data_IF_091152462047
#
_entry.id   IF_091152462047
#
_cell.length_a   1.000
_cell.length_b   1.000
_cell.length_c   1.000
_cell.angle_alpha   90.00
_cell.angle_beta   90.00
_cell.angle_gamma   90.00
#
_symmetry.space_group_name_H-M   'P 1'
#
loop_
_entity.id
_entity.type
_entity.pdbx_description
1 polymer ?
#
# COMPACT_ATOMS: atom_id res chain seq x y z
N UNK A 1 25.29 -48.54 35.22
CA UNK A 1 24.90 -48.23 33.71
C UNK A 1 24.26 -47.02 33.99
N UNK A 2 24.69 -45.85 33.46
CA UNK A 2 23.89 -44.30 33.40
C UNK A 2 23.04 -44.45 32.48
N UNK A 3 21.29 -44.32 33.49
CA UNK A 3 20.49 -44.38 32.09
C UNK A 3 20.50 -42.33 32.21
N UNK A 4 20.62 -42.25 30.88
CA UNK A 4 20.21 -40.87 29.98
C UNK A 4 19.06 -40.84 30.56
N UNK A 5 18.35 -40.20 31.31
CA UNK A 5 16.81 -39.37 30.85
C UNK A 5 16.90 -38.86 29.91
N UNK A 6 16.28 -38.68 28.87
CA UNK A 6 15.96 -38.16 27.40
C UNK A 6 14.52 -37.01 27.90
N UNK A 7 15.09 -36.18 28.04
CA UNK A 7 13.98 -34.75 28.82
C UNK A 7 12.93 -34.76 27.38
N UNK A 8 11.87 -35.21 27.65
CA UNK A 8 10.77 -34.67 27.20
C UNK A 8 10.62 -33.40 26.72
N UNK A 9 11.39 -32.73 25.77
CA UNK A 9 10.58 -31.45 25.09
C UNK A 9 9.01 -31.81 24.96
N UNK A 10 8.25 -31.33 25.77
CA UNK A 10 6.97 -30.97 25.71
C UNK A 10 6.65 -29.79 25.31
N UNK A 11 6.61 -29.31 23.47
CA UNK A 11 6.31 -28.29 22.90
C UNK A 11 4.59 -28.32 23.32
N UNK A 12 4.12 -26.90 23.74
CA UNK A 12 2.75 -27.08 23.94
C UNK A 12 2.72 -26.47 22.00
N UNK A 13 1.86 -26.76 21.53
CA UNK A 13 1.30 -26.27 20.42
C UNK A 13 1.50 -25.31 20.15
N UNK A 14 0.82 -24.00 20.97
CA UNK A 14 0.70 -22.96 20.85
C UNK A 14 2.53 -22.07 20.94
N UNK A 15 3.04 -22.65 21.37
CA UNK A 15 4.90 -22.22 21.73
C UNK A 15 5.54 -22.77 20.44
N UNK A 16 5.44 -23.81 20.20
CA UNK A 16 5.86 -24.20 18.86
C UNK A 16 5.62 -23.45 17.34
N UNK A 17 4.52 -23.03 17.37
CA UNK A 17 3.60 -22.49 16.22
C UNK A 17 4.38 -20.87 16.51
N UNK A 18 4.21 -20.26 17.74
CA UNK A 18 5.01 -18.98 17.65
C UNK A 18 6.60 -19.03 17.43
N UNK A 19 7.19 -20.08 17.78
CA UNK A 19 8.55 -20.47 17.76
C UNK A 19 8.90 -20.27 15.79
N UNK A 20 8.20 -21.26 15.02
CA UNK A 20 7.74 -21.17 13.48
C UNK A 20 7.30 -20.13 12.94
N UNK A 21 6.68 -19.67 13.56
CA UNK A 21 6.56 -18.01 12.78
C UNK A 21 7.45 -16.79 12.84
N UNK A 22 8.26 -16.98 14.40
CA UNK A 22 9.25 -16.18 14.25
C UNK A 22 10.72 -16.39 13.50
N UNK A 23 11.11 -17.94 13.51
CA UNK A 23 12.06 -18.22 12.80
C UNK A 23 11.77 -17.86 11.43
N UNK A 24 10.47 -18.11 10.81
CA UNK A 24 10.16 -17.70 9.48
C UNK A 24 10.24 -16.40 8.96
N UNK A 25 9.88 -15.81 10.12
CA UNK A 25 9.74 -14.18 9.80
C UNK A 25 11.40 -13.60 9.30
N UNK A 26 12.02 -14.28 10.32
CA UNK A 26 13.60 -13.66 10.89
C UNK A 26 13.96 -14.03 9.32
N UNK A 27 14.02 -15.77 8.82
CA UNK A 27 14.49 -15.86 7.38
C UNK A 27 14.13 -15.36 6.57
N UNK A 28 12.80 -14.96 6.20
CA UNK A 28 12.26 -14.46 5.14
C UNK A 28 12.91 -13.13 5.45
N UNK A 29 12.84 -12.10 6.08
CA UNK A 29 13.82 -10.88 6.62
C UNK A 29 14.99 -11.58 5.70
N UNK A 30 16.30 -12.19 6.12
CA UNK A 30 17.35 -12.33 5.72
C UNK A 30 17.26 -12.49 4.24
N UNK A 31 16.33 -13.26 3.96
CA UNK A 31 16.09 -13.53 2.21
C UNK A 31 15.81 -12.55 1.42
N UNK A 32 14.98 -11.78 2.02
CA UNK A 32 14.64 -10.84 1.16
C UNK A 32 15.90 -9.46 1.24
N UNK A 33 16.31 -9.27 2.15
CA UNK A 33 17.50 -8.62 2.51
C UNK A 33 18.22 -9.08 0.99
N UNK A 34 18.68 -9.96 1.09
CA UNK A 34 20.02 -11.31 0.51
C UNK A 34 19.57 -11.18 -1.18
N UNK A 35 17.70 -11.11 -1.60
CA UNK A 35 17.98 -11.59 -2.82
C UNK A 35 17.67 -9.67 -3.34
N UNK A 36 17.15 -8.64 -2.73
CA UNK A 36 17.71 -7.26 -3.03
C UNK A 36 18.94 -6.71 -3.13
N UNK A 37 19.99 -7.29 -2.25
CA UNK A 37 21.07 -6.89 -2.38
C UNK A 37 21.58 -7.59 -4.01
N UNK A 38 21.42 -9.12 -3.93
CA UNK A 38 21.92 -9.82 -5.27
C UNK A 38 20.95 -9.19 -6.86
N UNK A 39 20.07 -8.37 -6.74
CA UNK A 39 19.12 -7.96 -7.10
C UNK A 39 19.68 -6.19 -7.82
N UNK A 40 20.74 -5.44 -6.54
CA UNK A 40 20.87 -4.40 -6.61
C UNK A 40 21.31 -3.35 -7.69
N UNK A 41 21.64 -4.16 -8.69
CA UNK A 41 22.17 -3.47 -10.01
C UNK A 41 20.58 -3.24 -10.95
N UNK A 42 19.36 -3.70 -10.60
CA UNK A 42 18.20 -3.72 -11.33
C UNK A 42 17.55 -2.32 -10.72
N UNK A 43 17.61 -2.21 -9.76
CA UNK A 43 16.78 -1.26 -8.68
C UNK A 43 17.23 0.57 -9.57
N UNK A 44 15.77 0.71 -9.88
CA UNK A 44 16.03 1.99 -10.78
C UNK A 44 16.82 3.20 -9.97
N UNK A 45 17.61 3.93 -11.07
CA UNK A 45 18.46 5.06 -10.71
C UNK A 45 17.60 5.92 -10.64
N UNK A 46 18.38 7.38 -10.23
CA UNK A 46 18.05 8.38 -10.02
C UNK A 46 17.29 9.02 -10.84
N UNK A 47 17.52 8.60 -11.94
CA UNK A 47 16.88 8.86 -13.48
C UNK A 47 15.57 8.27 -13.81
N UNK A 48 15.16 7.02 -13.23
CA UNK A 48 14.08 6.46 -13.31
C UNK A 48 12.78 6.29 -12.45
N UNK A 49 12.61 7.32 -11.36
CA UNK A 49 11.85 8.02 -10.40
C UNK A 49 11.09 9.22 -10.85
N UNK A 50 11.27 10.08 -11.54
CA UNK A 50 10.68 10.78 -12.77
C UNK A 50 9.57 10.26 -13.09
N UNK A 51 8.27 10.75 -12.53
CA UNK A 51 6.88 9.84 -12.59
C UNK A 51 6.99 10.63 -14.36
N UNK A 52 6.46 8.80 -15.09
CA UNK A 52 6.84 8.89 -17.06
C UNK A 52 6.48 10.42 -16.93
N UNK A 53 7.73 10.78 -17.65
CA UNK A 53 7.04 12.09 -18.10
C UNK A 53 6.13 12.54 -19.06
N UNK A 54 5.92 11.47 -20.05
CA UNK A 54 4.95 11.09 -21.00
C UNK A 54 3.71 11.10 -20.19
N UNK A 55 3.06 10.23 -19.34
CA UNK A 55 2.29 10.04 -18.70
C UNK A 55 1.88 11.32 -17.89
N UNK A 56 2.75 12.43 -17.18
CA UNK A 56 2.15 13.41 -16.68
C UNK A 56 1.75 14.56 -17.63
N UNK A 57 2.25 14.93 -18.70
CA UNK A 57 2.36 15.53 -19.74
C UNK A 57 0.74 15.03 -20.44
N UNK A 58 0.71 14.29 -20.50
CA UNK A 58 -1.10 12.87 -21.33
C UNK A 58 -1.58 13.58 -20.43
N UNK A 59 -1.42 13.54 -19.14
CA UNK A 59 -2.78 13.48 -18.07
C UNK A 59 -3.50 15.13 -17.77
N UNK A 60 -2.18 16.29 -18.13
CA UNK A 60 -2.55 17.43 -18.05
C UNK A 60 -3.35 17.70 -19.31
N UNK A 61 -2.67 17.29 -20.64
CA UNK A 61 -3.29 17.41 -21.77
C UNK A 61 -4.89 16.96 -21.57
N UNK A 62 -5.08 16.17 -21.23
CA UNK A 62 -6.78 15.47 -20.98
C UNK A 62 -7.32 16.42 -20.82
N UNK A 63 -6.77 16.78 -19.02
CA UNK A 63 -7.59 18.23 -18.47
C UNK A 63 -7.30 19.07 -18.89
N UNK A 64 -6.54 19.46 -19.74
CA UNK A 64 -6.85 21.10 -20.35
C UNK A 64 -8.07 21.15 -21.40
N UNK A 65 -8.18 20.22 -22.47
CA UNK A 65 -9.09 19.64 -23.12
C UNK A 65 -10.93 19.19 -22.63
N UNK A 66 -10.42 18.69 -21.47
CA UNK A 66 -11.75 18.60 -20.81
C UNK A 66 -12.33 19.92 -20.17
N UNK A 67 -11.74 20.70 -19.41
CA UNK A 67 -11.51 22.05 -18.94
C UNK A 67 -12.00 22.76 -20.41
N UNK A 68 -11.07 22.76 -21.46
CA UNK A 68 -12.04 23.30 -22.80
C UNK A 68 -13.70 22.94 -23.39
N UNK A 69 -14.38 21.69 -22.55
CA UNK A 69 -15.69 21.07 -22.90
C UNK A 69 -15.60 20.29 -23.92
N UNK A 70 -14.14 19.63 -23.91
CA UNK A 70 -14.63 18.04 -25.06
C UNK A 70 -14.65 17.15 -23.90
N UNK A 71 -15.53 16.24 -24.21
CA UNK A 71 -16.02 15.12 -23.50
C UNK A 71 -14.28 14.56 -23.73
N UNK A 72 -14.45 13.66 -22.37
CA UNK A 72 -13.01 13.08 -21.50
C UNK A 72 -13.06 11.90 -22.30
N UNK A 73 -13.68 10.98 -22.60
CA UNK A 73 -13.29 9.57 -23.58
C UNK A 73 -12.77 10.10 -24.87
N UNK A 74 -13.62 10.81 -25.27
CA UNK A 74 -12.95 11.07 -27.13
C UNK A 74 -11.39 11.79 -27.00
N UNK A 75 -11.52 12.88 -25.76
CA UNK A 75 -9.86 13.41 -25.43
C UNK A 75 -8.74 12.48 -25.62
N UNK A 76 -9.41 11.48 -24.23
CA UNK A 76 -8.29 10.48 -23.53
C UNK A 76 -8.37 9.43 -24.99
N UNK A 77 -8.89 8.52 -25.25
CA UNK A 77 -8.46 7.86 -26.41
C UNK A 77 -7.63 8.83 -27.61
N UNK A 78 -8.17 9.49 -28.07
CA UNK A 78 -7.15 10.82 -28.93
C UNK A 78 -5.62 10.56 -28.58
N UNK A 79 -5.88 11.50 -27.02
CA UNK A 79 -4.54 11.76 -26.78
C UNK A 79 -3.19 10.53 -26.84
N UNK A 80 -3.97 9.43 -26.01
CA UNK A 80 -3.67 7.94 -25.96
C UNK A 80 -3.37 7.51 -27.18
N UNK A 81 -3.97 7.27 -28.28
CA UNK A 81 -3.61 7.47 -29.46
C UNK A 81 -2.30 8.12 -30.23
N UNK A 82 -2.82 9.31 -30.44
CA UNK A 82 -1.80 10.30 -30.91
C UNK A 82 -0.35 10.50 -30.08
N UNK A 83 -0.25 9.56 -28.74
CA UNK A 83 1.28 9.82 -28.55
C UNK A 83 1.03 7.49 -28.27
N UNK A 84 0.83 7.01 -29.33
CA UNK A 84 1.39 5.68 -29.35
C UNK A 84 1.42 5.13 -27.95
N UNK A 85 0.19 5.36 -26.83
CA UNK A 85 -0.03 4.63 -25.99
C UNK A 85 -1.03 3.26 -26.00
N UNK A 86 -1.08 2.10 -25.31
CA UNK A 86 -2.15 1.30 -25.55
C UNK A 86 -3.79 1.88 -24.88
N UNK A 87 -4.76 1.31 -26.18
CA UNK A 87 -5.95 1.54 -25.68
C UNK A 87 -6.93 0.20 -25.03
N UNK A 88 -6.08 -0.94 -25.11
CA UNK A 88 -6.57 -2.04 -25.30
C UNK A 88 -5.95 -3.63 -23.72
N UNK A 89 -6.21 -3.26 -23.22
CA UNK A 89 -7.78 -3.74 -22.24
C UNK A 89 -8.22 -2.41 -22.30
N UNK A 90 -9.55 -2.23 -22.27
CA UNK A 90 -10.34 -0.70 -21.26
C UNK A 90 -9.38 0.07 -20.24
N UNK A 91 -9.32 -1.28 -19.25
CA UNK A 91 -8.16 -0.35 -18.15
C UNK A 91 -6.81 0.11 -18.41
N UNK A 92 -6.52 0.54 -19.60
CA UNK A 92 -5.05 1.23 -19.86
C UNK A 92 -5.39 2.60 -20.28
N UNK A 93 -7.10 2.65 -20.52
CA UNK A 93 -7.52 4.05 -20.43
C UNK A 93 -8.06 4.33 -18.73
N UNK A 94 -7.57 5.57 -18.32
CA UNK A 94 -7.72 5.80 -16.95
C UNK A 94 -9.12 5.57 -16.65
N UNK A 95 -9.75 6.07 -15.35
CA UNK A 95 -10.94 6.28 -15.02
C UNK A 95 -11.19 7.68 -15.10
N UNK A 96 -12.82 8.51 -15.26
CA UNK A 96 -13.09 9.84 -16.01
C UNK A 96 -12.55 10.74 -14.34
N UNK A 97 -13.02 10.40 -13.29
CA UNK A 97 -13.44 11.51 -12.41
C UNK A 97 -12.23 11.94 -11.79
N UNK A 98 -11.37 11.38 -11.75
CA UNK A 98 -10.48 12.65 -11.64
C UNK A 98 -10.20 13.69 -12.45
N UNK A 99 -9.72 13.35 -13.65
CA UNK A 99 -9.72 14.03 -14.78
C UNK A 99 -10.78 15.45 -14.72
N UNK A 100 -12.00 14.91 -14.97
CA UNK A 100 -13.23 15.51 -15.46
C UNK A 100 -13.08 16.66 -13.74
N UNK A 101 -13.39 16.15 -12.18
CA UNK A 101 -12.94 16.76 -11.41
C UNK A 101 -11.66 18.06 -11.75
N UNK A 102 -10.88 17.69 -12.04
CA UNK A 102 -9.97 18.70 -12.30
C UNK A 102 -9.80 19.72 -13.37
N UNK A 103 -10.79 19.47 -14.23
CA UNK A 103 -10.76 20.43 -15.24
C UNK A 103 -12.12 21.47 -14.86
N UNK A 104 -12.72 20.90 -13.70
CA UNK A 104 -13.75 21.95 -13.20
C UNK A 104 -12.75 23.28 -12.61
N UNK A 105 -11.66 23.10 -12.31
CA UNK A 105 -10.14 23.63 -11.84
C UNK A 105 -9.41 24.48 -12.40
N UNK A 106 -9.88 25.57 -13.07
CA UNK A 106 -9.17 25.98 -13.82
C UNK A 106 -7.30 26.56 -13.18
N UNK A 107 -7.08 26.70 -12.73
CA UNK A 107 -5.89 27.21 -11.65
C UNK A 107 -5.10 25.95 -11.50
N UNK A 108 -3.76 25.69 -12.17
CA UNK A 108 -3.17 24.63 -11.71
C UNK A 108 -2.57 24.88 -9.89
N UNK A 109 -2.49 25.84 -9.65
CA UNK A 109 -2.61 26.54 -8.06
C UNK A 109 -3.20 25.87 -7.14
N UNK A 110 -4.56 26.25 -7.46
CA UNK A 110 -5.74 25.61 -6.71
C UNK A 110 -5.68 23.76 -6.58
N UNK A 111 -5.29 23.38 -8.32
CA UNK A 111 -5.44 21.76 -8.22
C UNK A 111 -4.05 21.66 -7.55
N UNK A 112 -3.57 21.87 -7.04
CA UNK A 112 -1.91 21.95 -6.23
C UNK A 112 -2.46 21.73 -4.68
N UNK A 113 -2.89 23.25 -4.51
CA UNK A 113 -3.55 23.11 -3.39
C UNK A 113 -4.29 22.06 -2.38
N UNK A 114 -5.53 21.92 -3.34
CA UNK A 114 -6.49 20.70 -3.32
C UNK A 114 -5.70 19.11 -2.21
N UNK A 115 -4.70 19.02 -3.68
CA UNK A 115 -3.70 17.87 -3.25
C UNK A 115 -2.71 18.06 -2.45
N UNK A 116 -2.47 19.49 -1.67
CA UNK A 116 -1.82 19.60 -0.69
C UNK A 116 -2.72 19.35 0.72
N UNK A 117 -3.56 20.35 0.63
CA UNK A 117 -4.60 20.06 1.62
C UNK A 117 -5.29 18.63 1.97
N UNK A 118 -5.83 17.66 0.81
CA UNK A 118 -6.06 15.99 0.95
C UNK A 118 -4.41 15.46 2.12
N UNK A 119 -3.27 15.82 1.58
CA UNK A 119 -1.88 15.43 2.15
C UNK A 119 -1.82 15.90 3.98
N UNK A 120 -2.29 17.35 3.81
CA UNK A 120 -2.36 17.73 5.05
C UNK A 120 -3.43 16.97 6.10
N UNK A 121 -4.47 17.05 5.28
CA UNK A 121 -5.73 16.39 5.93
C UNK A 121 -5.63 14.89 6.53
N UNK A 122 -4.59 14.37 5.56
CA UNK A 122 -4.23 12.82 5.74
C UNK A 122 -3.48 12.70 7.44
N UNK A 123 -2.23 13.72 6.91
CA UNK A 123 -1.52 13.96 7.96
C UNK A 123 -1.78 14.14 9.30
N UNK A 124 -2.29 14.92 9.50
CA UNK A 124 -3.83 15.77 10.63
C UNK A 124 -4.21 14.21 11.13
N UNK A 125 -5.35 13.43 10.78
CA UNK A 125 -5.71 12.27 10.72
C UNK A 125 -4.79 11.11 11.72
N UNK A 126 -4.21 10.74 10.68
CA UNK A 126 -3.19 9.75 11.38
C UNK A 126 -2.01 10.33 12.45
N UNK A 127 -1.62 12.01 12.35
CA UNK A 127 -1.23 12.43 13.82
C UNK A 127 -2.20 12.40 14.80
N UNK A 128 -3.63 12.49 14.88
CA UNK A 128 -4.44 12.29 15.98
C UNK A 128 -4.79 10.76 15.95
N UNK A 129 -4.71 9.97 15.14
CA UNK A 129 -4.72 8.34 14.62
C UNK A 129 -3.60 8.11 15.99
N UNK A 130 -2.40 8.83 15.50
CA UNK A 130 -1.28 7.67 16.56
C UNK A 130 -1.38 9.00 18.17
N UNK A 131 -1.60 9.59 18.32
CA UNK A 131 -1.68 10.40 19.50
C UNK A 131 -2.65 9.49 20.45
N UNK A 132 -3.53 8.67 20.14
CA UNK A 132 -3.54 7.81 20.80
C UNK A 132 -3.65 6.37 21.24
N UNK A 133 -2.76 6.27 20.48
CA UNK A 133 -1.92 4.39 20.68
C UNK A 133 -0.91 4.28 20.70
N UNK A 134 -0.06 6.00 20.58
CA UNK A 134 1.44 6.11 20.92
C UNK A 134 1.70 6.77 21.97
N UNK A 135 2.15 6.27 23.28
CA UNK A 135 2.21 6.95 24.38
C UNK A 135 3.62 7.62 24.48
N UNK A 136 4.51 6.81 23.93
CA UNK A 136 6.19 7.55 24.24
C UNK A 136 5.94 8.87 23.19
N UNK A 137 6.74 10.39 23.55
CA UNK A 137 6.56 11.48 22.65
C UNK A 137 7.50 11.16 21.67
N UNK A 138 8.51 10.23 21.60
CA UNK A 138 9.81 10.10 21.04
C UNK A 138 9.28 8.92 20.07
N UNK A 139 8.69 8.34 20.02
CA UNK A 139 7.94 7.15 19.36
C UNK A 139 6.72 7.75 18.40
N UNK A 140 5.82 8.90 18.71
CA UNK A 140 5.10 9.69 18.47
C UNK A 140 5.69 10.95 17.46
N UNK A 141 6.21 11.31 17.72
CA UNK A 141 7.24 12.41 16.65
C UNK A 141 8.27 11.38 15.74
N UNK A 142 8.59 10.19 15.79
CA UNK A 142 9.07 9.79 15.23
C UNK A 142 8.31 9.31 14.17
N UNK A 143 7.11 8.58 14.29
CA UNK A 143 5.82 7.83 13.63
C UNK A 143 5.45 9.23 12.56
N UNK A 144 5.08 10.44 13.29
CA UNK A 144 5.11 11.41 12.28
C UNK A 144 6.07 11.62 11.25
N UNK A 145 7.31 11.39 11.50
CA UNK A 145 8.04 11.95 10.81
C UNK A 145 7.90 11.21 9.76
N UNK A 146 8.46 9.85 10.17
CA UNK A 146 8.06 8.07 8.79
C UNK A 146 6.77 8.25 7.59
N UNK A 147 5.60 8.71 8.61
CA UNK A 147 4.48 8.86 7.60
C UNK A 147 4.19 10.17 6.56
N UNK A 148 4.62 11.12 6.92
CA UNK A 148 5.39 12.16 6.62
C UNK A 148 6.07 11.85 5.13
N UNK A 149 6.99 10.73 5.43
CA UNK A 149 7.75 10.55 3.57
C UNK A 149 7.02 9.87 2.92
N UNK A 150 6.07 9.10 2.83
CA UNK A 150 5.06 8.99 2.36
C UNK A 150 3.82 9.67 1.81
N UNK A 151 3.79 10.53 2.09
CA UNK A 151 2.70 11.55 1.64
C UNK A 151 3.58 13.10 1.20
N UNK A 152 4.88 12.85 1.49
CA UNK A 152 5.20 14.01 0.56
C UNK A 152 5.72 13.57 -0.73
N UNK A 153 5.28 13.08 -1.23
CA UNK A 153 5.43 12.80 -2.98
C UNK A 153 3.90 13.81 -3.38
N UNK A 154 2.99 14.12 -2.66
CA UNK A 154 2.17 15.20 -2.87
C UNK A 154 1.95 16.10 -3.01
N UNK A 155 3.05 16.80 -2.58
CA UNK A 155 3.51 18.33 -2.67
C UNK A 155 4.37 18.38 -3.80
N UNK A 156 4.59 17.49 -4.85
CA UNK A 156 5.81 18.14 -5.83
C UNK A 156 5.08 18.25 -6.67
N UNK A 157 5.26 19.63 -7.45
CA UNK A 157 4.93 19.80 -8.13
C UNK A 157 3.71 19.17 -9.37
N UNK A 158 4.07 18.04 -9.95
CA UNK A 158 3.83 17.26 -10.98
C UNK A 158 3.10 16.30 -10.18
N UNK A 159 2.45 16.06 -9.35
CA UNK A 159 1.78 15.28 -8.42
C UNK A 159 0.21 14.96 -8.93
N UNK A 160 -0.40 16.16 -9.35
CA UNK A 160 -1.90 16.49 -8.97
C UNK A 160 -2.65 15.79 -9.97
N UNK A 161 -2.19 15.62 -11.42
CA UNK A 161 -2.33 14.69 -12.43
C UNK A 161 -2.48 13.34 -11.96
N UNK A 162 -1.52 12.75 -11.51
CA UNK A 162 -1.35 11.42 -10.88
C UNK A 162 -2.26 10.90 -10.01
N UNK A 163 -2.62 9.83 -10.56
CA UNK A 163 -3.93 9.32 -9.94
C UNK A 163 -3.65 8.62 -8.64
N UNK A 164 -2.74 7.58 -8.58
CA UNK A 164 -2.28 6.87 -7.48
C UNK A 164 -1.77 7.47 -6.29
N UNK A 165 -1.40 8.82 -6.81
CA UNK A 165 -1.07 10.17 -5.52
C UNK A 165 -2.51 10.53 -4.66
N UNK A 166 -3.15 10.78 -5.44
CA UNK A 166 -4.88 10.93 -4.79
C UNK A 166 -5.34 9.79 -4.07
N UNK A 167 -5.28 8.65 -4.55
CA UNK A 167 -5.87 7.56 -4.33
C UNK A 167 -5.53 6.75 -2.96
N UNK A 168 -3.96 6.72 -2.92
CA UNK A 168 -3.30 6.81 -1.76
C UNK A 168 -3.20 7.49 -0.54
N UNK A 169 -3.59 8.55 -0.90
CA UNK A 169 -3.82 9.53 0.65
C UNK A 169 -5.26 8.89 0.67
N UNK A 170 -6.13 8.67 -0.06
CA UNK A 170 -7.70 8.82 0.22
C UNK A 170 -7.54 6.91 0.91
N UNK A 171 -7.11 6.29 0.75
CA UNK A 171 -7.01 4.76 1.41
C UNK A 171 -6.52 5.57 2.64
N UNK A 172 -5.22 5.72 2.49
CA UNK A 172 -4.68 6.27 3.94
C UNK A 172 -5.54 6.78 5.26
N UNK A 173 -6.08 7.99 4.67
CA UNK A 173 -7.23 8.79 5.50
C UNK A 173 -8.37 7.93 5.79
N UNK A 174 -8.90 7.04 5.16
CA UNK A 174 -9.94 5.93 5.17
C UNK A 174 -9.86 4.81 6.01
N UNK A 175 -8.46 4.67 6.36
CA UNK A 175 -7.95 4.03 7.18
C UNK A 175 -7.92 4.58 9.02
N UNK A 176 -7.05 5.90 8.51
CA UNK A 176 -7.02 6.95 9.67
C UNK A 176 -8.27 7.10 10.22
N UNK A 177 -9.50 7.83 9.84
CA UNK A 177 -10.07 8.29 10.51
C UNK A 177 -11.41 6.59 10.90
N UNK A 178 -11.65 5.34 10.38
CA UNK A 178 -12.07 4.39 10.62
C UNK A 178 -11.84 3.90 12.03
N UNK A 179 -13.37 4.06 12.45
CA UNK A 179 -13.47 3.69 14.20
C UNK A 179 -14.82 2.34 13.93
N UNK A 180 -14.93 1.50 14.60
CA UNK A 180 -15.48 0.31 14.79
C UNK A 180 -17.22 1.04 14.45
N UNK A 181 -17.34 1.55 15.31
CA UNK A 181 -19.03 2.63 15.36
C UNK A 181 -18.77 3.72 14.53
N UNK A 182 -17.91 4.04 13.59
CA UNK A 182 -18.28 5.53 12.46
C UNK A 182 -17.21 4.67 11.49
N UNK A 183 -17.71 4.20 11.00
CA UNK A 183 -16.92 3.55 9.67
C UNK A 183 -17.30 4.09 8.13
N UNK A 184 -18.56 4.67 8.01
CA UNK A 184 -19.12 5.50 6.99
C UNK A 184 -18.44 6.49 5.72
N UNK A 185 -17.56 6.87 6.61
CA UNK A 185 -16.41 7.72 6.18
C UNK A 185 -15.59 7.27 5.58
N UNK A 186 -14.93 6.14 6.35
CA UNK A 186 -14.36 5.49 5.82
C UNK A 186 -14.49 4.69 4.61
N UNK A 187 -15.78 4.21 3.93
CA UNK A 187 -16.04 3.17 2.90
C UNK A 187 -16.62 4.60 2.31
N UNK A 188 -16.82 5.51 2.04
CA UNK A 188 -17.18 7.11 1.29
C UNK A 188 -15.36 7.14 0.83
N UNK A 189 -14.53 7.78 1.44
CA UNK A 189 -13.23 7.83 0.99
C UNK A 189 -12.75 6.37 0.32
N UNK A 190 -12.47 5.25 1.07
CA UNK A 190 -12.31 3.93 -0.34
C UNK A 190 -12.71 4.05 -1.06
N UNK A 191 -14.31 4.16 -1.54
CA UNK A 191 -14.73 3.86 -2.51
C UNK A 191 -14.69 5.52 -3.59
N UNK A 192 -14.25 6.49 -3.21
CA UNK A 192 -13.84 7.39 -4.03
C UNK A 192 -12.14 7.20 -4.28
N UNK A 193 -11.15 6.68 -3.94
CA UNK A 193 -10.18 6.08 -4.03
C UNK A 193 -10.06 4.74 -5.10
N UNK A 194 -11.01 4.09 -5.09
CA UNK A 194 -11.49 3.54 -5.99
C UNK A 194 -11.80 3.71 -7.49
N UNK A 195 -12.67 4.59 -7.32
CA UNK A 195 -13.44 5.40 -8.54
C UNK A 195 -12.80 6.29 -9.11
N UNK A 196 -11.42 7.08 -8.35
CA UNK A 196 -10.57 7.64 -8.95
C UNK A 196 -9.17 6.71 -9.85
N UNK A 197 -9.02 5.91 -8.76
CA UNK A 197 -8.16 4.48 -9.07
C UNK A 197 -8.14 3.02 -9.19
N UNK A 198 -8.48 2.37 -10.18
CA UNK A 198 -9.14 1.20 -9.99
C UNK A 198 -7.97 0.23 -9.23
N UNK A 199 -6.98 0.70 -8.98
CA UNK A 199 -5.87 -0.52 -8.17
C UNK A 199 -6.20 0.02 -6.54
N UNK A 200 -7.26 1.03 -5.90
CA UNK A 200 -7.55 1.23 -5.36
C UNK A 200 -8.83 -0.29 -4.58
N UNK A 201 -9.36 -0.69 -5.94
CA UNK A 201 -10.66 -1.85 -5.48
C UNK A 201 -9.72 -3.20 -4.22
N UNK A 202 -8.78 -3.93 -4.62
CA UNK A 202 -7.46 -4.19 -3.25
C UNK A 202 -7.80 -3.17 -1.83
N UNK A 203 -7.92 -2.48 -2.03
CA UNK A 203 -8.03 -1.73 -0.50
C UNK A 203 -9.43 -2.08 -0.06
N UNK A 204 -10.38 -2.17 -1.48
CA UNK A 204 -11.52 -2.45 -0.99
C UNK A 204 -12.28 -4.00 -0.16
N UNK A 205 -11.81 -4.81 -1.04
CA UNK A 205 -11.64 -6.23 -0.56
C UNK A 205 -11.07 -6.15 0.32
N UNK A 206 -9.65 -6.14 0.97
CA UNK A 206 -9.59 -5.94 2.04
C UNK A 206 -10.00 -5.08 3.20
N UNK A 207 -10.62 -4.14 3.32
CA UNK A 207 -11.54 -4.23 4.28
C UNK A 207 -12.67 -4.48 4.90
N UNK A 208 -13.22 -5.45 3.54
CA UNK A 208 -14.33 -5.66 3.23
C UNK A 208 -14.36 -7.30 4.10
N UNK A 209 -13.07 -8.33 3.40
CA UNK A 209 -12.45 -9.30 4.39
C UNK A 209 -12.22 -8.75 5.89
N UNK A 210 -11.66 -8.17 6.46
CA UNK A 210 -11.35 -7.33 7.64
C UNK A 210 -12.63 -7.51 8.32
N UNK A 211 -13.77 -6.71 7.99
CA UNK A 211 -15.44 -6.37 8.26
C UNK A 211 -15.99 -7.59 8.48
N UNK A 212 -15.75 -8.61 7.86
CA UNK A 212 -16.60 -9.79 7.73
C UNK A 212 -15.52 -10.52 9.06
N UNK A 213 -14.49 -10.65 9.24
CA UNK A 213 -13.49 -11.29 10.07
C UNK A 213 -13.82 -10.43 11.67
N UNK A 214 -14.05 -9.43 11.51
CA UNK A 214 -14.24 -8.24 12.92
C UNK A 214 -15.77 -8.71 13.23
N UNK A 215 -16.82 -9.30 12.12
CA UNK A 215 -18.48 -9.98 12.95
C UNK A 215 -19.50 -8.81 12.25
N UNK A 216 -18.58 -7.44 11.84
CA UNK A 216 -19.26 -6.13 11.77
C UNK A 216 -20.11 -6.25 10.36
N UNK A 217 -21.05 -7.00 10.60
CA UNK A 217 -22.06 -7.15 8.63
C UNK A 217 -22.36 -5.94 8.21
N UNK A 218 -22.55 -5.01 8.94
CA UNK A 218 -23.24 -3.38 8.44
C UNK A 218 -21.80 -3.32 7.96
N UNK A 219 -20.70 -2.98 8.20
CA UNK A 219 -19.36 -2.81 7.56
C UNK A 219 -19.15 -3.01 6.53
N UNK A 220 -19.49 -4.95 6.69
CA UNK A 220 -18.99 -5.63 5.28
C UNK A 220 -19.92 -4.85 4.10
N UNK A 221 -21.37 -5.24 4.55
CA UNK A 221 -22.22 -4.70 3.78
C UNK A 221 -21.90 -3.35 2.76
N UNK A 222 -21.63 -2.88 3.95
CA UNK A 222 -21.14 -0.79 3.01
C UNK A 222 -20.06 -1.41 2.21
N UNK A 223 -19.21 -1.90 2.52
CA UNK A 223 -17.91 -2.03 1.87
C UNK A 223 -18.31 -3.29 0.43
N UNK A 224 -18.94 -4.57 0.42
CA UNK A 224 -19.27 -4.93 -0.28
C UNK A 224 -20.38 -3.87 -1.34
N UNK A 225 -20.97 -2.86 -1.12
CA UNK A 225 -21.85 -1.87 -1.56
C UNK A 225 -21.18 -1.21 -2.24
N UNK A 226 -19.95 -0.61 -1.85
CA UNK A 226 -18.72 0.14 -2.68
C UNK A 226 -18.01 -0.62 -3.55
N UNK A 227 -18.04 -2.08 -3.62
CA UNK A 227 -17.54 -2.87 -4.82
C UNK A 227 -18.32 -3.23 -5.47
N UNK A 228 -20.12 -3.02 -5.90
CA UNK A 228 -20.80 -3.27 -6.23
C UNK A 228 -20.80 -1.66 -7.09
N UNK A 229 -20.73 -0.78 -6.53
CA UNK A 229 -20.92 1.13 -7.19
C UNK A 229 -19.60 1.27 -8.04
N UNK A 230 -18.02 0.83 -7.58
CA UNK A 230 -17.51 0.84 -8.33
C UNK A 230 -17.11 -0.47 -9.52
N UNK A 231 -17.72 -1.17 -9.39
CA UNK A 231 -17.62 -2.42 -10.76
C UNK A 231 -18.74 -1.71 -11.57
N UNK A 232 -19.82 -1.16 -11.57
CA UNK A 232 -20.95 -0.65 -11.74
C UNK A 232 -20.40 0.34 -12.29
N UNK A 233 -19.53 1.40 -12.57
CA UNK A 233 -18.68 2.47 -12.51
C UNK A 233 -17.62 1.92 -13.78
N UNK A 234 -17.18 0.75 -13.11
CA UNK A 234 -16.14 -0.03 -14.05
C UNK A 234 -17.17 -0.54 -15.37
N UNK A 235 -18.03 -0.88 -15.24
CA UNK A 235 -18.70 -1.65 -16.87
C UNK A 235 -19.12 -0.54 -17.56
N UNK A 236 -19.29 0.93 -17.29
CA UNK A 236 -19.92 2.09 -17.73
C UNK A 236 -18.81 2.48 -18.39
N UNK A 237 -17.19 2.85 -17.83
CA UNK A 237 -16.25 3.04 -18.33
C UNK A 237 -15.51 2.49 -19.22
N UNK A 238 -15.73 1.14 -19.08
CA UNK A 238 -15.26 -0.22 -20.04
C UNK A 238 -16.28 0.24 -21.34
N UNK A 239 -17.89 0.13 -21.04
CA UNK A 239 -18.77 -0.07 -22.29
C UNK A 239 -18.29 1.70 -23.46
N UNK A 240 -18.27 2.70 -22.63
CA UNK A 240 -17.71 4.07 -23.68
C UNK A 240 -16.56 4.01 -23.85
N UNK A 241 -14.95 3.62 -23.26
CA UNK A 241 -14.09 2.88 -24.00
C UNK A 241 -13.58 2.15 -25.27
N UNK A 242 -14.97 0.64 -24.75
CA UNK A 242 -14.44 0.06 -25.82
C UNK A 242 -15.79 0.61 -27.43
N UNK A 243 -16.42 1.22 -27.31
CA UNK A 243 -17.08 1.85 -28.03
C UNK A 243 -16.11 2.80 -29.19
N UNK A 244 -15.10 3.65 -28.69
CA UNK A 244 -14.29 4.31 -29.33
C UNK A 244 -12.75 3.41 -29.60
N UNK A 245 -12.75 2.34 -29.33
CA UNK A 245 -11.78 1.43 -29.67
C UNK A 245 -11.44 0.52 -30.49
N UNK A 246 -10.89 0.42 -31.58
CA UNK A 246 -10.69 -0.61 -32.83
C UNK A 246 -9.69 -1.65 -32.48
N UNK A 247 -10.19 -2.50 -33.32
CA UNK A 247 -8.88 -3.77 -33.32
C UNK A 247 -7.74 -3.07 -33.66
N UNK A 248 -7.58 -2.44 -34.47
CA UNK A 248 -6.64 -1.31 -35.18
C UNK A 248 -5.18 -0.44 -33.65
N UNK A 249 -5.84 -0.20 -32.69
CA UNK A 249 -5.86 0.42 -31.74
C UNK A 249 -4.62 -0.17 -31.09
N UNK A 250 -3.33 -0.46 -30.12
CA UNK A 250 -2.53 -0.82 -29.79
C UNK A 250 -3.00 -1.62 -28.37
N UNK A 251 -2.53 -3.03 -28.34
CA UNK A 251 -2.89 -3.54 -27.16
C UNK A 251 -1.67 -3.70 -25.99
N UNK A 252 -2.03 -3.27 -24.41
CA UNK A 252 -1.01 -3.49 -23.73
C UNK A 252 -0.54 -4.96 -23.51
N UNK A 253 0.42 -4.83 -23.20
CA UNK A 253 0.95 -5.97 -22.80
C UNK A 253 0.39 -6.48 -21.30
N UNK A 254 0.15 -7.62 -20.91
CA UNK A 254 -0.30 -8.10 -19.38
C UNK A 254 0.57 -7.50 -18.19
N UNK A 255 -0.58 -7.12 -17.67
CA UNK A 255 -0.16 -6.44 -16.31
C UNK A 255 0.30 -8.09 -15.18
N UNK A 256 -0.29 -8.89 -15.37
CA UNK A 256 0.21 -10.21 -14.90
C UNK A 256 1.61 -10.53 -15.29
N UNK A 257 2.97 -9.92 -14.49
CA UNK A 257 4.01 -10.40 -14.85
C UNK A 257 5.12 -10.37 -13.64
N UNK A 258 5.62 -11.67 -13.41
CA UNK A 258 6.25 -11.87 -11.84
C UNK A 258 7.57 -11.32 -11.74
N UNK A 259 7.58 -9.84 -11.72
CA UNK A 259 8.21 -8.91 -11.07
C UNK A 259 8.95 -9.11 -9.96
N UNK A 260 8.60 -10.38 -9.26
CA UNK A 260 8.94 -10.73 -7.74
C UNK A 260 9.53 -9.44 -7.02
N UNK A 261 10.55 -9.76 -5.83
CA UNK A 261 10.92 -8.85 -4.84
C UNK A 261 11.78 -7.92 -5.57
N UNK A 262 12.42 -7.87 -6.66
CA UNK A 262 13.23 -6.46 -7.14
C UNK A 262 11.94 -5.35 -7.32
N UNK A 263 10.92 -5.78 -8.00
CA UNK A 263 9.56 -4.53 -8.64
C UNK A 263 9.12 -4.04 -7.18
N UNK A 264 8.92 -5.03 -6.24
CA UNK A 264 8.29 -4.65 -4.37
C UNK A 264 8.97 -3.70 -4.08
N UNK A 265 10.64 -4.07 -4.78
CA UNK A 265 11.44 -2.18 -3.74
C UNK A 265 11.12 -1.49 -5.25
N UNK A 266 11.32 -1.36 -6.13
CA UNK A 266 10.90 -0.38 -7.13
C UNK A 266 9.55 0.33 -6.60
N UNK A 267 8.53 -0.23 -6.47
CA UNK A 267 7.23 0.51 -5.93
C UNK A 267 7.91 1.48 -4.64
N UNK A 268 8.18 0.62 -4.02
CA UNK A 268 8.47 1.19 -2.87
C UNK A 268 9.03 2.57 -2.73
N UNK A 269 10.48 2.98 -3.47
CA UNK A 269 10.91 4.14 -4.14
C UNK A 269 10.10 4.93 -4.01
N UNK A 270 8.90 4.80 -4.35
CA UNK A 270 8.15 6.52 -4.24
C UNK A 270 7.54 6.86 -3.10
N UNK A 271 8.81 7.41 -2.03
CA UNK A 271 8.50 7.84 -0.69
C UNK A 271 9.55 8.37 -0.69
N UNK A 272 9.29 9.76 0.46
CA UNK A 272 10.44 10.60 0.05
C UNK A 272 11.58 10.44 0.93
N UNK A 273 11.91 8.81 1.81
CA UNK A 273 12.71 8.66 2.69
C UNK A 273 13.56 7.81 1.73
N UNK A 274 13.16 7.07 1.17
CA UNK A 274 13.61 5.81 -0.35
C UNK A 274 14.81 6.66 -1.38
N UNK A 275 13.67 7.86 -1.91
CA UNK A 275 14.29 8.94 -2.89
C UNK A 275 15.50 9.62 -2.42
N UNK A 276 15.49 10.07 -1.38
CA UNK A 276 16.49 10.60 -0.86
C UNK A 276 18.07 10.32 -0.16
N UNK A 277 17.32 8.71 0.16
CA UNK A 277 18.28 7.55 0.20
C UNK A 277 19.25 7.06 -1.00
N UNK A 278 21.02 6.17 -0.29
CA UNK A 278 20.92 5.24 -1.41
C UNK A 278 20.25 3.86 -1.59
N UNK A 279 20.24 3.59 -2.92
CA UNK A 279 19.57 2.38 -3.21
C UNK A 279 19.55 1.13 -2.10
N UNK A 280 20.70 1.27 -1.39
CA UNK A 280 21.01 -0.54 -0.73
C UNK A 280 19.84 0.03 0.56
N UNK A 281 19.79 1.53 0.92
CA UNK A 281 19.04 1.36 2.40
C UNK A 281 17.54 1.29 1.66
N UNK A 282 17.06 1.22 1.09
CA UNK A 282 15.72 0.40 0.54
C UNK A 282 15.87 -1.09 0.53
N UNK A 283 16.61 -1.92 0.47
CA UNK A 283 16.88 -2.63 0.22
C UNK A 283 16.58 -3.77 1.87
N UNK A 284 17.22 -2.68 2.84
CA UNK A 284 17.47 -3.35 4.52
C UNK A 284 15.91 -2.62 4.93
N UNK A 285 15.43 -1.72 4.61
CA UNK A 285 14.82 -0.80 5.73
C UNK A 285 13.33 -1.00 4.98
N UNK A 286 13.03 -1.73 3.76
CA UNK A 286 11.75 -2.20 3.44
C UNK A 286 10.96 -3.64 3.77
N UNK A 287 12.36 -4.57 3.73
CA UNK A 287 11.99 -5.63 4.86
C UNK A 287 11.97 -5.84 6.33
N UNK A 288 12.70 -4.56 6.64
CA UNK A 288 12.12 -4.12 8.42
C UNK A 288 11.02 -3.60 8.44
N UNK A 289 10.58 -2.90 7.48
CA UNK A 289 9.40 -1.96 7.79
C UNK A 289 8.36 -3.35 7.62
N UNK A 290 8.14 -3.89 6.64
CA UNK A 290 7.21 -5.33 7.06
C UNK A 290 7.36 -6.17 7.82
N UNK A 291 8.69 -6.27 8.20
CA UNK A 291 8.60 -7.21 9.56
C UNK A 291 7.89 -6.41 10.90
N UNK A 292 7.89 -5.23 11.05
CA UNK A 292 7.68 -4.61 11.93
C UNK A 292 5.81 -3.99 11.68
N UNK A 293 5.21 -4.49 10.99
CA UNK A 293 3.93 -4.53 10.83
C UNK A 293 3.11 -5.51 11.31
N UNK A 294 4.29 -6.95 11.44
CA UNK A 294 3.99 -7.62 12.07
C UNK A 294 3.67 -7.87 13.64
N UNK A 295 4.44 -6.59 13.90
CA UNK A 295 4.56 -6.42 15.69
C UNK A 295 3.21 -6.11 16.29
N UNK A 296 2.13 -5.65 15.40
CA UNK A 296 1.04 -4.81 15.66
C UNK A 296 -0.33 -5.76 15.67
N UNK A 297 -0.77 -5.92 16.46
CA UNK A 297 -1.50 -7.41 16.69
C UNK A 297 -3.01 -7.19 16.85
N UNK A 298 -3.27 -5.01 17.16
CA UNK A 298 -4.39 -5.03 17.24
C UNK A 298 -5.41 -4.89 15.95
N UNK A 299 -6.72 -4.82 15.97
CA UNK A 299 -7.46 -4.79 14.52
C UNK A 299 -7.10 -3.54 13.97
N UNK A 300 -6.78 -2.45 14.44
CA UNK A 300 -6.09 -1.46 13.20
C UNK A 300 -5.29 -2.12 12.26
N UNK A 301 -4.18 -2.32 13.52
CA UNK A 301 -2.78 -3.02 13.05
C UNK A 301 -2.99 -4.32 11.92
N UNK A 302 -3.82 -4.73 12.44
CA UNK A 302 -4.09 -6.24 11.18
C UNK A 302 -4.53 -5.75 9.54
N UNK A 303 -5.65 -4.25 10.09
CA UNK A 303 -5.94 -3.86 8.49
C UNK A 303 -4.88 -2.90 7.81
N UNK A 304 -4.18 -2.22 8.30
CA UNK A 304 -2.73 -1.77 7.83
C UNK A 304 -2.16 -2.73 7.16
N UNK A 305 -1.76 -3.88 8.03
CA UNK A 305 -0.70 -5.16 7.70
C UNK A 305 -1.71 -5.77 6.49
N UNK A 306 -3.04 -6.12 6.49
CA UNK A 306 -3.57 -6.59 5.17
C UNK A 306 -3.10 -6.10 4.12
N UNK A 307 -3.60 -4.43 4.28
CA UNK A 307 -3.03 -3.87 2.80
C UNK A 307 -2.00 -3.74 2.76
N UNK A 308 -0.82 -3.50 3.50
CA UNK A 308 0.53 -3.34 2.52
C UNK A 308 0.83 -4.51 2.48
N UNK A 309 0.57 -5.65 2.51
CA UNK A 309 0.71 -7.32 2.81
C UNK A 309 0.20 -7.57 1.45
N UNK A 310 -1.02 -7.29 1.18
CA UNK A 310 -1.86 -6.94 0.10
C UNK A 310 -1.05 -7.03 -1.12
N UNK A 311 -0.77 -5.36 -1.38
CA UNK A 311 -0.69 -5.25 -2.34
C UNK A 311 0.63 -5.15 -2.50
N UNK A 312 2.03 -5.30 -1.42
CA UNK A 312 2.82 -6.62 -1.96
C UNK A 312 2.89 -7.61 -2.59
N UNK A 313 1.65 -8.27 -1.77
CA UNK A 313 1.79 -9.46 -2.60
C UNK A 313 1.46 -9.63 -4.08
N UNK A 314 -0.12 -8.17 -4.27
CA UNK A 314 0.12 -8.32 -5.86
C UNK A 314 1.31 -7.84 -6.62
N UNK A 315 2.08 -6.75 -5.96
CA UNK A 315 3.17 -6.25 -7.00
C UNK A 315 4.28 -7.29 -7.45
N UNK A 316 4.26 -8.57 -6.21
CA UNK A 316 4.99 -9.73 -6.48
C UNK A 316 4.97 -10.44 -8.20
N UNK A 317 3.87 -10.30 -8.58
CA UNK A 317 2.82 -11.17 -9.85
C UNK A 317 2.58 -9.73 -10.62
N UNK A 318 1.94 -8.80 -10.28
CA UNK A 318 1.52 -7.72 -11.02
C UNK A 318 1.88 -6.50 -11.15
N UNK A 319 2.19 -6.04 -12.36
CA UNK A 319 2.96 -4.84 -12.57
C UNK A 319 4.46 -5.51 -13.16
N UNK A 320 4.96 -4.09 -14.55
CA UNK A 320 6.04 -3.86 -15.03
C UNK A 320 6.83 -2.82 -14.95
N UNK A 321 8.04 -3.12 -15.06
CA UNK A 321 8.96 -2.01 -14.72
C UNK A 321 8.56 -0.23 -14.81
N UNK A 322 7.90 -0.12 -15.89
CA UNK A 322 6.85 1.18 -15.83
C UNK A 322 5.99 1.88 -15.59
N UNK A 323 5.73 0.63 -14.46
CA UNK A 323 4.70 0.62 -13.19
C UNK A 323 4.85 1.01 -11.75
N UNK A 324 6.04 1.15 -11.43
CA UNK A 324 6.53 1.69 -9.75
C UNK A 324 5.64 2.46 -9.63
N UNK A 325 5.42 3.30 -10.03
CA UNK A 325 4.26 4.85 -9.79
C UNK A 325 3.10 3.93 -8.82
N UNK A 326 2.64 2.88 -8.72
CA UNK A 326 1.79 1.86 -8.56
C UNK A 326 1.90 2.07 -6.93
N UNK A 327 3.40 1.99 -6.14
CA UNK A 327 3.58 1.83 -4.98
C UNK A 327 3.03 3.37 -4.00
N UNK A 328 2.91 4.04 -5.07
CA UNK A 328 2.39 5.56 -4.29
C UNK A 328 0.57 5.20 -3.53
N UNK A 329 0.52 3.75 -4.27
CA UNK A 329 -1.26 3.08 -3.39
C UNK A 329 -0.89 3.39 -1.90
N UNK A 330 0.21 2.84 -1.88
CA UNK A 330 0.54 2.21 -0.27
C UNK A 330 2.06 2.92 0.24
N UNK A 331 2.32 4.14 -0.29
CA UNK A 331 3.64 5.02 0.36
C UNK A 331 2.68 5.20 1.87
N UNK A 332 2.41 5.43 2.11
CA UNK A 332 1.91 6.37 3.27
C UNK A 332 2.24 5.26 4.40
N UNK A 333 1.73 4.24 4.08
CA UNK A 333 1.34 3.03 5.10
C UNK A 333 2.49 1.93 5.58
N UNK A 334 3.14 1.82 4.55
CA UNK A 334 4.43 1.05 4.59
C UNK A 334 5.36 1.58 5.56
N UNK A 335 5.42 2.08 5.53
CA UNK A 335 6.85 2.68 6.63
C UNK A 335 6.35 2.72 8.22
N UNK A 336 5.30 2.81 8.13
CA UNK A 336 4.56 2.75 10.02
C UNK A 336 5.44 1.27 10.78
N UNK A 337 5.54 0.26 9.28
CA UNK A 337 6.17 -0.54 10.47
C UNK A 337 7.72 -0.87 10.90
N UNK A 338 8.72 0.80 10.56
CA UNK A 338 9.25 1.17 11.23
C UNK A 338 9.46 1.80 12.97
N UNK A 339 8.11 2.03 12.88
CA UNK A 339 8.12 2.37 14.39
C UNK A 339 8.03 1.21 15.12
N UNK A 340 7.56 -0.06 14.70
CA UNK A 340 7.27 -1.31 15.74
C UNK A 340 8.48 -2.33 15.50
N UNK A 341 8.86 -2.08 14.44
CA UNK A 341 10.09 -2.99 13.72
C UNK A 341 10.65 -3.94 15.37
N UNK A 342 11.15 -2.80 15.99
CA UNK A 342 12.43 -3.22 17.22
C UNK A 342 10.82 -4.34 18.35
N UNK A 343 10.37 -3.82 18.71
CA UNK A 343 9.50 -4.80 19.28
C UNK A 343 9.17 -6.14 18.06
N UNK A 344 8.63 -5.93 17.19
CA UNK A 344 8.37 -7.28 16.83
C UNK A 344 9.79 -7.64 16.31
N UNK A 345 10.56 -7.60 16.18
CA UNK A 345 12.13 -8.20 16.16
C UNK A 345 12.51 -8.97 17.25
N UNK A 346 12.52 -8.36 18.65
CA UNK A 346 12.75 -8.70 20.24
C UNK A 346 11.93 -9.57 20.48
N UNK A 347 10.36 -9.67 20.00
CA UNK A 347 9.85 -10.50 20.19
C UNK A 347 9.78 -11.63 19.36
N UNK A 348 10.22 -12.05 18.29
CA UNK A 348 10.55 -12.94 17.35
C UNK A 348 11.94 -13.81 18.27
N UNK A 349 12.89 -13.14 18.92
CA UNK A 349 13.76 -14.05 19.70
C UNK A 349 12.93 -14.41 21.38
N UNK A 350 12.85 -13.34 21.22
CA UNK A 350 11.72 -13.71 22.82
C UNK A 350 11.06 -15.52 22.62
N UNK A 351 10.54 -15.36 21.45
CA UNK A 351 9.14 -16.53 20.90
C UNK A 351 10.44 -17.80 20.69
N UNK A 352 11.89 -17.44 19.78
CA UNK A 352 12.49 -18.46 19.64
C UNK A 352 13.30 -18.98 20.38
N UNK A 353 13.72 -18.01 21.83
CA UNK A 353 14.10 -18.60 23.25
C UNK A 353 13.52 -19.60 23.72
N UNK A 354 12.54 -18.89 24.02
CA UNK A 354 11.08 -19.61 24.76
C UNK A 354 10.56 -20.86 24.36
N UNK A 355 11.08 -21.21 23.13
CA UNK A 355 10.98 -22.94 22.71
C UNK A 355 12.06 -23.47 22.90
N UNK A 356 12.88 -23.08 23.08
CA UNK A 356 14.44 -23.91 23.87
C UNK A 356 14.17 -23.82 25.01
N UNK A 357 13.69 -22.95 26.13
CA UNK A 357 13.77 -23.29 27.74
C UNK A 357 12.93 -24.49 27.68
N UNK A 358 13.58 -25.62 28.73
CA UNK A 358 12.63 -26.76 28.97
C UNK A 358 11.30 -26.41 30.12
N UNK A 359 10.00 -26.95 29.90
CA UNK A 359 9.19 -26.44 31.09
C UNK A 359 9.46 -26.28 32.56
N UNK A 360 10.31 -27.36 32.47
CA UNK A 360 10.95 -27.57 34.68
C UNK A 360 12.34 -26.61 35.05
N UNK A 361 12.58 -25.32 34.16
CA UNK A 361 13.55 -24.61 34.90
C UNK A 361 13.13 -23.16 35.00
N UNK A 362 11.60 -22.95 34.97
CA UNK A 362 11.15 -21.80 35.71
C UNK A 362 10.96 -22.09 37.33
N UNK A 363 11.61 -20.72 38.34
CA UNK A 363 10.98 -20.75 39.73
C UNK A 363 10.01 -20.30 39.89
N UNK A 364 9.10 -21.10 40.33
CA UNK A 364 7.70 -21.23 40.85
C UNK A 364 6.90 -22.14 40.64
N UNK A 365 7.29 -23.82 40.05
CA UNK A 365 6.67 -24.78 40.22
C UNK A 365 7.12 -25.49 41.46
N UNK A 366 6.21 -25.14 42.53
CA UNK A 366 6.90 -25.98 43.51
C UNK A 366 6.07 -27.62 42.82
N UNK A 367 7.14 -28.73 42.88
CA UNK A 367 6.37 -30.04 43.45
C UNK A 367 5.36 -30.55 44.64
N UNK A 368 4.27 -30.27 44.31
CA UNK A 368 3.15 -30.63 45.48
C UNK A 368 3.61 -32.55 44.99
N UNK A 369 4.50 -33.07 45.87
CA UNK A 369 4.90 -34.36 46.26
C UNK A 369 3.53 -35.25 45.93
#
# INVERSE_FOLDING_TARGET
MTGIQAGQFAFSHRRAWRACAAAVTLALLVILIGIGFANRATLPGDAANVPNAGDIALYKRIVAHVEGGESYYTVAIRELRDNNYPLRPFVVVRPPVLAVALAVISEEMTRRALLAALAGITFLAWAWRLRAIVTSPVLYAFSLMIIATGIAPAIVPQAWPLHEVWAGLLIALSLAVRRPNAWIVAVILGVAAAIIRELATAYLLAMMVMAFRDGCRKEAAAWALGLLIFAATLAVHAHHVNALVTAADPASPSWLRIGGWPFVLQTTQWNLLLEAAPRWVGVIVVPLALAGLTGRRDAFGQRVMLVVFGYVAAFIFVGRDNNSYWGLMIAPLWPLGLVTVWPALARCVADLRACLVPKDAQPGTASNG
#
